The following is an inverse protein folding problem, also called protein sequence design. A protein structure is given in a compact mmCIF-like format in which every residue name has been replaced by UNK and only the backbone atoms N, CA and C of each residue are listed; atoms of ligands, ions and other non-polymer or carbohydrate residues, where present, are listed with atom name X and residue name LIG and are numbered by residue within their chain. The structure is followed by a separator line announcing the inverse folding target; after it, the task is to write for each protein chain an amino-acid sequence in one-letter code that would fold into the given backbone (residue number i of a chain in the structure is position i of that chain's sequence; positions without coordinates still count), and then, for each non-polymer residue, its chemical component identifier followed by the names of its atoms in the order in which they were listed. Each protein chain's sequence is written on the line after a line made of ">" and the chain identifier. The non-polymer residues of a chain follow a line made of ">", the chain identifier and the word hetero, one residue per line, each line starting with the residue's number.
data_IF_508155683550
#
_entry.id   IF_508155683550
#
_cell.length_a   1.000
_cell.length_b   1.000
_cell.length_c   1.000
_cell.angle_alpha   90.00
_cell.angle_beta   90.00
_cell.angle_gamma   90.00
#
_symmetry.space_group_name_H-M   'P 1'
#
loop_
_entity.id
_entity.type
_entity.pdbx_description
1 polymer ?
#
# COMPACT_ATOMS: atom_id res chain seq x y z
N UNK A 1 -8.02 -30.06 21.53
CA UNK A 1 -7.30 -29.42 21.98
C UNK A 1 -8.11 -28.03 21.97
N UNK A 2 -8.80 -27.85 22.52
CA UNK A 2 -9.73 -26.56 23.19
C UNK A 2 -8.46 -24.83 22.78
N UNK A 3 -9.34 -23.91 22.64
CA UNK A 3 -8.67 -22.56 22.23
C UNK A 3 -7.96 -22.00 23.52
N UNK A 4 -8.47 -22.49 25.09
CA UNK A 4 -8.07 -22.20 26.06
C UNK A 4 -7.35 -23.12 26.39
N UNK A 5 -7.04 -24.14 25.80
CA UNK A 5 -5.96 -25.28 26.09
C UNK A 5 -4.73 -24.50 24.97
N UNK A 6 -4.88 -24.50 24.20
CA UNK A 6 -3.80 -23.69 22.67
C UNK A 6 -3.75 -22.76 22.84
N UNK A 7 -4.43 -21.36 24.01
CA UNK A 7 -3.53 -20.50 24.45
C UNK A 7 -2.75 -20.55 25.80
N UNK A 8 -3.29 -21.20 26.43
CA UNK A 8 -2.38 -21.67 27.83
C UNK A 8 -1.00 -22.52 27.41
N UNK A 9 -0.45 -22.62 26.07
CA UNK A 9 0.68 -23.38 25.48
C UNK A 9 1.35 -22.41 24.24
N UNK A 10 0.81 -21.27 24.42
CA UNK A 10 1.17 -20.17 23.27
C UNK A 10 1.24 -18.49 24.09
N UNK A 11 1.85 -18.38 24.54
CA UNK A 11 2.35 -17.21 25.91
C UNK A 11 2.24 -15.91 25.01
N UNK A 12 3.02 -16.22 24.08
CA UNK A 12 3.34 -15.08 23.04
C UNK A 12 2.01 -14.56 22.14
N UNK A 13 1.01 -15.12 22.20
CA UNK A 13 -0.12 -15.08 21.11
C UNK A 13 -1.03 -14.33 22.23
N UNK A 14 -1.35 -14.61 23.54
CA UNK A 14 -1.59 -14.25 24.25
C UNK A 14 -1.27 -13.10 24.70
N UNK A 15 -0.12 -12.62 24.69
CA UNK A 15 0.61 -11.01 24.45
C UNK A 15 -0.02 -10.25 23.45
N UNK A 16 0.19 -10.61 22.24
CA UNK A 16 -0.27 -10.26 20.92
C UNK A 16 -1.94 -9.80 21.12
N UNK A 17 -2.90 -10.83 21.83
CA UNK A 17 -4.01 -10.18 21.82
C UNK A 17 -4.22 -9.31 22.23
N UNK A 18 -3.52 -8.98 23.98
CA UNK A 18 -4.03 -7.82 24.36
C UNK A 18 -3.39 -6.64 24.04
N UNK A 19 -2.23 -6.84 23.43
CA UNK A 19 -1.26 -5.25 23.13
C UNK A 19 -2.77 -4.98 22.01
N UNK A 20 -3.42 -5.73 20.66
CA UNK A 20 -4.34 -5.38 19.58
C UNK A 20 -5.57 -4.56 20.65
N UNK A 21 -5.92 -5.81 21.53
CA UNK A 21 -7.33 -5.58 22.42
C UNK A 21 -6.95 -4.26 23.02
N UNK A 22 -5.85 -3.50 23.62
CA UNK A 22 -5.87 -2.30 24.23
C UNK A 22 -5.58 -0.93 22.68
N UNK A 23 -4.69 -1.29 21.92
CA UNK A 23 -4.98 -0.45 20.40
C UNK A 23 -6.29 0.07 20.38
N UNK A 24 -7.06 -0.97 20.21
CA UNK A 24 -8.46 -0.88 19.91
C UNK A 24 -9.18 -0.10 21.16
N UNK A 25 -9.46 -0.47 22.08
CA UNK A 25 -10.93 -0.02 22.86
C UNK A 25 -10.00 1.14 23.79
N UNK A 26 -8.87 1.29 24.07
CA UNK A 26 -8.42 2.47 25.02
C UNK A 26 -8.52 3.83 24.02
N UNK A 27 -7.60 3.85 22.64
CA UNK A 27 -8.44 4.86 22.16
C UNK A 27 -9.62 5.47 21.69
N UNK A 28 -10.38 4.50 21.09
CA UNK A 28 -11.64 4.54 20.71
C UNK A 28 -12.90 4.79 21.51
N UNK A 29 -12.09 4.47 22.89
CA UNK A 29 -13.26 5.12 23.89
C UNK A 29 -12.98 6.49 24.27
N UNK A 30 -12.30 6.74 24.52
CA UNK A 30 -11.63 7.76 24.52
C UNK A 30 -12.07 8.82 23.98
N UNK A 31 -12.04 8.73 22.53
CA UNK A 31 -12.12 10.07 21.38
C UNK A 31 -13.96 9.69 21.76
N UNK A 32 -14.29 8.44 21.22
CA UNK A 32 -15.60 8.36 21.97
C UNK A 32 -16.33 9.63 23.56
N UNK A 33 -15.62 9.34 24.35
CA UNK A 33 -16.13 10.13 25.43
C UNK A 33 -15.12 11.52 25.64
N UNK A 34 -14.94 11.78 24.30
CA UNK A 34 -14.65 13.44 24.08
C UNK A 34 -15.18 13.81 23.51
N UNK A 35 -16.04 13.29 22.06
CA UNK A 35 -17.01 13.40 21.14
C UNK A 35 -18.51 13.36 21.72
N UNK A 36 -18.58 12.53 22.30
CA UNK A 36 -20.18 11.84 22.92
C UNK A 36 -20.20 12.01 24.26
N UNK A 37 -19.54 12.22 24.99
CA UNK A 37 -19.59 11.40 26.50
C UNK A 37 -20.24 12.73 27.38
N UNK A 38 -20.25 13.95 27.21
CA UNK A 38 -21.60 15.09 27.59
C UNK A 38 -21.37 14.99 29.11
N UNK A 39 -22.49 14.21 29.50
CA UNK A 39 -23.07 14.56 31.39
C UNK A 39 -23.08 13.46 31.58
N UNK A 40 -22.64 11.96 30.61
CA UNK A 40 -23.48 10.75 31.02
C UNK A 40 -22.25 9.65 30.10
N UNK A 41 -21.01 9.70 29.94
CA UNK A 41 -20.00 8.96 29.30
C UNK A 41 -20.63 6.99 29.27
N UNK A 42 -21.06 6.69 30.68
CA UNK A 42 -21.94 5.41 30.72
C UNK A 42 -22.59 4.54 29.87
N UNK A 43 -23.76 6.41 29.63
CA UNK A 43 -24.67 5.65 28.53
C UNK A 43 -24.69 5.89 27.27
N UNK A 44 -23.89 6.78 26.92
CA UNK A 44 -23.24 7.03 25.23
C UNK A 44 -22.41 5.33 25.03
N UNK A 45 -21.60 4.51 25.97
CA UNK A 45 -20.70 3.60 25.90
C UNK A 45 -21.78 2.03 25.82
N UNK A 46 -22.51 2.68 26.45
CA UNK A 46 -23.52 1.30 26.83
C UNK A 46 -24.60 1.30 25.41
N UNK A 47 -24.64 2.33 24.63
CA UNK A 47 -25.04 2.17 23.16
C UNK A 47 -24.72 1.44 22.25
N UNK A 48 -23.18 1.13 22.45
CA UNK A 48 -22.44 0.31 21.51
C UNK A 48 -22.48 -1.05 22.09
N UNK A 49 -23.08 -1.59 22.92
CA UNK A 49 -22.74 -2.89 23.95
C UNK A 49 -23.82 -3.63 23.63
N UNK A 50 -23.99 -3.61 22.07
CA UNK A 50 -24.51 -5.09 21.64
C UNK A 50 -23.94 -5.88 20.36
N UNK A 51 -22.91 -6.36 20.61
CA UNK A 51 -21.81 -6.75 19.54
C UNK A 51 -21.04 -6.04 18.33
N UNK A 52 -21.12 -4.36 18.25
CA UNK A 52 -20.34 -3.87 18.17
C UNK A 52 -18.87 -3.85 17.49
N UNK A 53 -18.20 -4.28 19.00
CA UNK A 53 -16.88 -4.65 19.49
C UNK A 53 -16.53 -5.92 18.24
N UNK A 54 -17.27 -6.76 18.57
CA UNK A 54 -17.71 -8.22 17.97
C UNK A 54 -17.66 -7.89 16.21
N UNK A 55 -18.50 -7.05 15.83
CA UNK A 55 -18.81 -6.95 14.49
C UNK A 55 -17.23 -6.51 13.76
N UNK A 56 -17.04 -5.25 14.68
CA UNK A 56 -15.64 -4.68 13.94
C UNK A 56 -14.29 -5.66 14.04
N UNK A 57 -13.79 -6.04 15.18
CA UNK A 57 -12.75 -7.12 14.83
C UNK A 57 -13.21 -8.50 13.85
N UNK A 58 -14.31 -8.74 13.58
CA UNK A 58 -14.44 -9.59 12.36
C UNK A 58 -14.30 -8.75 10.79
N UNK A 59 -14.87 -7.64 10.62
CA UNK A 59 -14.85 -6.94 9.92
C UNK A 59 -13.39 -6.72 9.54
N UNK A 60 -12.45 -6.25 10.34
CA UNK A 60 -11.26 -6.20 10.45
C UNK A 60 -10.14 -6.76 9.78
N UNK A 61 -10.53 -8.05 10.61
CA UNK A 61 -9.96 -9.58 10.04
C UNK A 61 -10.68 -9.97 8.70
N UNK A 62 -11.30 -9.56 8.04
CA UNK A 62 -11.92 -9.57 6.90
C UNK A 62 -11.57 -9.07 6.25
N UNK A 63 -11.30 -7.54 6.45
CA UNK A 63 -10.00 -6.46 5.57
C UNK A 63 -9.25 -6.95 5.20
N UNK A 64 -8.80 -7.44 6.44
CA UNK A 64 -7.20 -7.70 6.56
C UNK A 64 -6.90 -9.15 5.75
N UNK A 65 -7.63 -9.87 5.52
CA UNK A 65 -7.73 -11.22 4.64
C UNK A 65 -7.48 -10.69 3.10
N UNK A 66 -8.71 -10.11 2.74
CA UNK A 66 -8.82 -8.84 1.87
C UNK A 66 -7.61 -8.50 1.19
N UNK A 67 -6.86 -7.89 1.76
CA UNK A 67 -5.80 -7.20 1.81
C UNK A 67 -4.55 -7.80 1.60
N UNK A 68 -4.31 -9.27 2.36
CA UNK A 68 -3.48 -10.36 1.55
C UNK A 68 -3.56 -11.00 0.89
N UNK A 69 -5.17 -11.41 0.04
CA UNK A 69 -5.29 -12.01 -1.20
C UNK A 69 -4.65 -11.19 -2.06
N UNK A 70 -5.38 -9.38 -2.28
CA UNK A 70 -4.77 -8.72 -2.49
C UNK A 70 -3.28 -8.61 -3.07
N UNK A 71 -2.91 -8.44 -2.50
CA UNK A 71 -1.43 -8.82 -2.18
C UNK A 71 -0.61 -9.85 -2.85
N UNK A 72 -1.17 -11.53 -3.17
CA UNK A 72 -1.07 -12.24 -3.77
C UNK A 72 -1.19 -12.14 -5.06
N UNK A 73 -2.33 -11.15 -5.45
CA UNK A 73 -2.52 -11.12 -7.06
C UNK A 73 -1.51 -9.94 -7.56
N UNK A 74 -0.16 -9.36 -6.70
CA UNK A 74 0.49 -8.47 -7.50
C UNK A 74 1.03 -9.35 -8.69
N UNK A 75 1.76 -10.36 -8.95
CA UNK A 75 2.57 -10.71 -9.79
C UNK A 75 1.93 -10.80 -11.20
N UNK A 76 0.29 -11.17 -11.00
CA UNK A 76 -0.72 -11.27 -11.92
C UNK A 76 -0.72 -9.65 -12.86
N UNK A 77 -0.90 -9.02 -11.89
CA UNK A 77 -1.14 -7.37 -12.32
C UNK A 77 0.21 -6.84 -13.04
N UNK A 78 1.46 -7.02 -12.61
CA UNK A 78 2.75 -6.86 -13.02
C UNK A 78 3.02 -7.81 -14.18
N UNK A 79 2.11 -8.59 -14.13
CA UNK A 79 2.83 -9.99 -14.86
C UNK A 79 2.25 -8.82 -16.76
N UNK A 80 0.69 -8.57 -16.42
CA UNK A 80 -0.27 -8.29 -17.34
C UNK A 80 0.18 -6.98 -18.51
N UNK A 81 0.52 -5.88 -16.95
CA UNK A 81 1.13 -4.79 -17.34
C UNK A 81 2.33 -5.11 -18.29
N UNK A 82 3.18 -5.73 -17.87
CA UNK A 82 4.43 -5.61 -18.73
C UNK A 82 4.07 -6.26 -20.21
N UNK A 83 3.37 -6.93 -20.22
CA UNK A 83 2.71 -7.79 -21.62
C UNK A 83 1.96 -6.67 -22.58
N UNK A 84 1.55 -5.86 -21.88
CA UNK A 84 0.54 -4.25 -22.18
C UNK A 84 2.00 -3.65 -22.80
N UNK A 85 2.90 -3.19 -22.01
CA UNK A 85 4.14 -2.22 -22.41
C UNK A 85 4.69 -2.44 -23.62
N UNK A 86 4.96 -4.07 -23.85
CA UNK A 86 5.82 -4.53 -24.96
C UNK A 86 4.83 -4.38 -25.99
N UNK A 87 3.62 -4.62 -26.19
CA UNK A 87 2.95 -4.21 -27.23
C UNK A 87 2.95 -5.91 -28.07
N UNK A 88 3.45 -6.88 -27.24
CA UNK A 88 3.66 -8.63 -27.77
C UNK A 88 2.15 -8.21 -28.34
N UNK A 89 2.31 -8.53 -29.49
CA UNK A 89 0.95 -9.04 -30.26
C UNK A 89 0.54 -10.66 -30.17
N UNK A 90 -0.14 -10.99 -29.05
CA UNK A 90 -0.52 -12.12 -29.52
C UNK A 90 -0.23 -13.59 -29.56
N UNK A 91 1.15 -13.51 -29.74
CA UNK A 91 1.58 -15.04 -30.04
C UNK A 91 2.67 -15.68 -29.47
N UNK A 92 2.99 -15.50 -28.36
CA UNK A 92 3.93 -16.39 -27.70
C UNK A 92 3.40 -16.48 -26.05
N UNK A 93 2.93 -17.15 -25.91
CA UNK A 93 2.62 -18.19 -24.78
C UNK A 93 3.76 -18.40 -23.89
N UNK A 94 4.81 -18.59 -24.38
CA UNK A 94 6.07 -18.84 -23.87
C UNK A 94 6.52 -17.48 -23.19
N UNK A 95 6.59 -16.24 -24.28
CA UNK A 95 6.97 -14.91 -23.65
C UNK A 95 5.88 -14.55 -22.03
N UNK A 96 4.65 -15.11 -22.27
CA UNK A 96 3.88 -14.87 -21.22
C UNK A 96 4.26 -15.60 -20.04
N UNK A 97 4.74 -17.10 -20.34
CA UNK A 97 5.03 -17.89 -19.24
C UNK A 97 6.48 -16.93 -18.44
N UNK A 98 7.28 -16.94 -19.53
CA UNK A 98 8.77 -16.37 -18.76
C UNK A 98 8.88 -14.90 -18.26
N UNK A 99 7.67 -14.53 -18.66
CA UNK A 99 7.69 -13.18 -17.44
C UNK A 99 6.81 -13.49 -16.45
N UNK A 100 5.96 -13.90 -16.54
CA UNK A 100 4.90 -14.64 -15.35
C UNK A 100 6.27 -15.26 -14.02
N UNK A 101 6.96 -15.88 -14.44
CA UNK A 101 7.71 -16.57 -13.90
C UNK A 101 9.16 -15.52 -13.13
N UNK A 102 9.32 -15.23 -13.95
CA UNK A 102 10.36 -13.90 -13.39
C UNK A 102 9.36 -12.77 -12.40
N UNK A 103 8.45 -11.97 -12.89
CA UNK A 103 7.78 -11.68 -12.13
C UNK A 103 7.24 -12.34 -10.53
N UNK A 104 7.16 -13.64 -10.45
CA UNK A 104 6.88 -13.90 -9.22
C UNK A 104 7.75 -14.32 -8.39
N UNK A 105 8.91 -14.58 -8.92
CA UNK A 105 10.28 -14.64 -8.52
C UNK A 105 10.86 -13.80 -8.24
N UNK A 106 10.83 -12.94 -7.90
CA UNK A 106 11.09 -10.86 -8.14
C UNK A 106 10.33 -10.55 -6.75
N UNK A 107 8.35 -11.28 -6.83
CA UNK A 107 7.92 -10.36 -6.03
C UNK A 107 7.75 -11.43 -4.84
N UNK A 108 8.61 -12.59 -4.67
CA UNK A 108 8.45 -13.20 -2.60
C UNK A 108 9.61 -12.06 -2.16
N UNK A 109 10.40 -11.73 -2.30
CA UNK A 109 11.45 -11.26 -1.86
C UNK A 109 11.17 -9.77 -1.44
N UNK A 110 10.50 -9.41 -2.31
CA UNK A 110 9.70 -7.51 -2.42
C UNK A 110 8.50 -7.50 -1.41
N UNK A 111 7.54 -8.89 -1.56
CA UNK A 111 6.75 -8.92 -0.42
C UNK A 111 7.36 -8.77 1.16
N UNK A 112 8.16 -9.37 1.69
CA UNK A 112 8.82 -9.77 2.39
C UNK A 112 9.57 -7.97 3.27
N UNK A 113 9.51 -7.35 2.10
CA UNK A 113 10.22 -5.82 2.88
C UNK A 113 9.23 -5.11 3.38
N UNK A 114 7.88 -5.28 2.75
CA UNK A 114 7.10 -4.36 3.17
C UNK A 114 6.67 -4.38 4.59
N UNK A 115 6.77 -5.56 4.99
CA UNK A 115 6.76 -5.12 6.69
C UNK A 115 7.95 -4.68 7.56
N UNK A 116 9.18 -4.07 6.46
CA UNK A 116 10.01 -3.39 7.15
C UNK A 116 10.64 -2.08 6.61
N UNK A 117 9.94 -1.66 5.22
CA UNK A 117 9.95 -0.50 5.24
C UNK A 117 8.72 0.67 4.86
N UNK A 118 7.41 -0.03 4.61
CA UNK A 118 6.26 0.48 4.55
C UNK A 118 6.39 0.07 2.83
N UNK A 119 4.84 0.34 2.53
CA UNK A 119 4.51 0.46 1.24
C UNK A 119 5.26 1.68 0.11
N UNK A 120 4.66 2.50 0.94
CA UNK A 120 5.38 3.62 0.46
C UNK A 120 6.81 3.98 0.04
N UNK A 121 7.61 3.58 0.90
CA UNK A 121 8.99 3.86 0.51
C UNK A 121 9.79 2.51 -0.56
N UNK A 122 8.71 1.48 -0.43
CA UNK A 122 9.19 0.45 -1.24
C UNK A 122 8.93 0.77 -2.55
N UNK A 123 7.79 1.31 -3.07
CA UNK A 123 7.01 1.93 -4.27
C UNK A 123 7.79 3.21 -4.26
N UNK A 124 8.68 3.86 -3.46
CA UNK A 124 9.45 5.12 -4.27
C UNK A 124 11.38 4.38 -4.78
N UNK A 125 11.50 3.03 -3.72
CA UNK A 125 12.44 2.46 -4.55
C UNK A 125 12.36 1.74 -5.52
N UNK A 126 11.17 0.57 -5.95
CA UNK A 126 11.08 0.55 -7.05
C UNK A 126 11.51 1.51 -8.30
N UNK A 127 10.50 2.88 -8.15
CA UNK A 127 10.45 3.80 -9.34
C UNK A 127 12.01 4.85 -9.38
N UNK A 128 13.22 4.63 -8.37
CA UNK A 128 13.96 5.22 -8.49
C UNK A 128 15.00 4.30 -9.34
N UNK A 129 14.59 3.01 -8.75
CA UNK A 129 15.78 1.74 -9.02
C UNK A 129 15.20 1.91 -10.91
N UNK A 130 13.90 1.97 -10.97
CA UNK A 130 13.45 1.45 -12.17
C UNK A 130 14.27 3.03 -13.40
N UNK A 131 14.71 4.03 -13.39
CA UNK A 131 15.28 5.34 -13.80
C UNK A 131 16.34 4.88 -13.89
N UNK A 132 16.62 4.40 -12.66
CA UNK A 132 18.42 3.55 -12.74
C UNK A 132 18.98 3.00 -13.57
N UNK A 133 17.82 1.55 -13.56
CA UNK A 133 18.58 0.93 -14.69
C UNK A 133 18.07 0.75 -16.45
N UNK A 134 17.64 2.48 -16.51
CA UNK A 134 16.36 2.14 -17.39
C UNK A 134 17.65 2.66 -18.61
N UNK A 135 17.78 2.28 -19.65
CA UNK A 135 19.15 3.03 -20.51
C UNK A 135 19.02 4.81 -21.27
N UNK A 136 17.51 4.83 -21.08
CA UNK A 136 17.21 6.48 -21.77
C UNK A 136 15.80 6.35 -21.16
N UNK A 137 15.32 6.72 -19.79
CA UNK A 137 14.17 6.91 -18.83
C UNK A 137 13.88 7.78 -19.81
N UNK A 138 14.30 8.85 -20.15
CA UNK A 138 13.38 10.07 -20.98
C UNK A 138 12.43 9.46 -22.24
N UNK A 139 12.76 8.31 -22.53
CA UNK A 139 12.20 7.55 -24.13
C UNK A 139 11.82 6.48 -23.71
N UNK A 140 11.21 6.31 -22.63
CA UNK A 140 10.29 5.48 -21.90
C UNK A 140 9.53 5.19 -21.73
N UNK A 141 7.94 5.20 -22.05
CA UNK A 141 6.80 5.58 -21.38
C UNK A 141 6.25 4.97 -20.53
N UNK A 142 6.50 3.79 -19.98
CA UNK A 142 6.77 3.13 -18.54
C UNK A 142 7.22 3.58 -17.58
N UNK A 143 8.52 4.19 -17.76
CA UNK A 143 9.64 4.81 -17.05
C UNK A 143 8.83 5.90 -16.32
N UNK A 144 8.73 7.17 -17.62
CA UNK A 144 8.06 8.35 -17.56
C UNK A 144 6.86 8.23 -16.79
N UNK A 145 5.74 7.58 -17.23
CA UNK A 145 4.31 7.99 -16.45
C UNK A 145 4.49 7.09 -15.13
N UNK A 146 5.59 5.75 -14.97
CA UNK A 146 5.49 5.26 -13.45
C UNK A 146 5.76 5.46 -12.46
N UNK A 147 7.37 6.45 -12.86
CA UNK A 147 8.24 6.79 -11.95
C UNK A 147 8.75 7.88 -12.04
N UNK A 148 8.95 8.35 -12.90
CA UNK A 148 9.91 9.91 -13.06
C UNK A 148 8.72 10.83 -12.92
N UNK A 149 7.71 10.69 -13.32
CA UNK A 149 6.28 11.58 -13.09
C UNK A 149 5.80 11.75 -11.76
N UNK A 150 5.55 10.49 -10.89
CA UNK A 150 5.35 10.18 -9.59
C UNK A 150 6.56 10.86 -8.56
N UNK A 151 7.68 10.45 -9.15
CA UNK A 151 9.23 10.84 -8.00
C UNK A 151 8.95 12.39 -8.33
N UNK A 152 8.92 13.63 -9.16
CA UNK A 152 9.24 14.77 -9.30
C UNK A 152 7.77 15.19 -9.02
N UNK A 153 6.33 14.49 -8.53
CA UNK A 153 5.26 15.08 -7.16
C UNK A 153 5.99 14.87 -6.23
N UNK A 154 6.42 14.08 -6.21
CA UNK A 154 7.56 13.56 -4.67
C UNK A 154 7.96 15.18 -4.07
N UNK A 155 9.19 15.10 -4.70
CA UNK A 155 10.47 16.37 -5.01
C UNK A 155 9.53 17.47 -4.98
N UNK A 156 8.51 18.25 -5.73
CA UNK A 156 7.64 18.83 -6.15
C UNK A 156 7.08 19.41 -4.68
N UNK A 157 6.48 18.69 -3.97
CA UNK A 157 5.88 18.45 -2.64
C UNK A 157 6.46 19.03 -1.72
N UNK A 158 8.04 18.38 -1.83
CA UNK A 158 9.08 19.16 -0.60
C UNK A 158 9.85 20.55 -1.27
N UNK A 159 9.74 20.81 -2.57
CA UNK A 159 11.01 21.95 -2.86
C UNK A 159 9.73 22.51 -3.73
N UNK A 160 10.09 24.22 -3.46
CA UNK A 160 8.61 24.86 -4.34
C UNK A 160 8.86 24.64 -5.72
N UNK A 161 7.34 23.99 -6.15
CA UNK A 161 7.79 24.39 -7.85
C UNK A 161 8.53 25.08 -8.46
N UNK A 162 8.13 26.60 -8.10
CA UNK A 162 9.06 27.92 -8.97
C UNK A 162 10.83 27.40 -8.93
N UNK A 163 11.48 26.91 -8.18
CA UNK A 163 12.59 26.41 -8.38
C UNK A 163 12.96 25.47 -8.86
N UNK A 164 11.89 24.24 -9.30
CA UNK A 164 12.03 22.89 -10.52
C UNK A 164 11.82 23.63 -12.17
N UNK A 165 10.67 24.46 -11.81
CA UNK A 165 10.62 25.08 -13.16
C UNK A 165 12.16 25.82 -14.10
N UNK A 166 12.24 26.50 -13.14
CA UNK A 166 14.15 27.01 -13.36
C UNK A 166 15.23 25.84 -13.32
N UNK A 167 14.89 24.81 -13.72
CA UNK A 167 15.97 23.87 -13.81
C UNK A 167 15.43 22.26 -14.83
N UNK A 168 14.69 21.97 -14.88
CA UNK A 168 13.64 20.77 -15.70
C UNK A 168 13.35 21.44 -17.86
N UNK A 169 13.44 20.18 -17.86
CA UNK A 169 12.83 21.16 -19.40
C UNK A 169 11.11 21.05 -19.79
N UNK A 170 10.85 21.88 -20.37
CA UNK A 170 9.69 22.69 -20.49
C UNK A 170 9.03 22.03 -20.56
N UNK A 171 9.04 21.15 -21.16
CA UNK A 171 8.15 20.35 -21.93
C UNK A 171 7.61 19.28 -20.46
N UNK A 172 8.94 18.90 -19.85
CA UNK A 172 8.99 18.22 -18.73
C UNK A 172 7.76 18.83 -17.39
N UNK A 173 7.94 20.06 -17.48
CA UNK A 173 6.91 20.81 -16.65
C UNK A 173 5.54 21.23 -17.05
N UNK A 174 5.43 20.91 -18.26
CA UNK A 174 4.23 21.44 -18.95
C UNK A 174 3.52 19.98 -18.58
N UNK A 175 3.81 18.41 -19.12
CA UNK A 175 3.44 17.69 -18.38
C UNK A 175 2.98 17.35 -17.11
N UNK A 176 3.72 18.17 -16.19
CA UNK A 176 3.32 17.74 -14.46
C UNK A 176 2.13 18.79 -14.38
N UNK A 177 2.45 20.09 -14.83
CA UNK A 177 0.99 21.05 -14.73
C UNK A 177 -0.64 20.33 -15.07
N UNK A 178 -0.16 19.85 -16.51
CA UNK A 178 -1.30 19.25 -17.01
C UNK A 178 -2.42 18.14 -15.73
N UNK A 179 -1.20 17.31 -14.91
CA UNK A 179 -1.70 16.32 -14.20
C UNK A 179 -2.04 17.02 -13.25
N UNK A 180 -1.61 18.11 -12.96
CA UNK A 180 -1.86 18.98 -11.68
C UNK A 180 -2.41 19.99 -11.10
N UNK A 181 -3.36 20.23 -12.45
CA UNK A 181 -4.45 20.76 -12.70
C UNK A 181 -5.86 20.22 -12.58
N UNK A 182 -5.78 19.06 -12.43
CA UNK A 182 -7.06 17.80 -12.81
C UNK A 182 -7.39 17.53 -10.90
N UNK A 183 -7.99 18.36 -10.28
CA UNK A 183 -7.99 18.31 -9.15
C UNK A 183 -9.31 19.84 -8.82
#
# INVERSE_FOLDING_TARGET
>A
MDLIDWLSENPRTIEQIQEVGDLLTGPVIAELDKRFGGSKPRETRRSLTNHFWCDLLVALAEGIEKLSQAMDQVPDHVTAAIIKSRKVEGRSSLLRALVALAVRTAWEPIKSMIHISGVEDLQRTCRILAVLICPAPENHAAVQNGALLPLAKEGLLEISKERLEQVFPADWVRRLRDDLGGA
#
